data_IF_027684992728
#
_entry.id   IF_027684992728
#
_cell.length_a   1.000
_cell.length_b   1.000
_cell.length_c   1.000
_cell.angle_alpha   90.00
_cell.angle_beta   90.00
_cell.angle_gamma   90.00
#
_symmetry.space_group_name_H-M   'P 1'
#
loop_
_entity.id
_entity.type
_entity.pdbx_description
1 polymer ?
#
# COMPACT_ATOMS: atom_id res chain seq x y z
N UNK A 1 -9.19 -0.89 -1.24
CA UNK A 1 -8.46 -1.54 -2.15
C UNK A 1 -7.59 -2.89 -1.61
N UNK A 2 -7.47 -3.41 -2.44
CA UNK A 2 -5.97 -5.06 -2.31
C UNK A 2 -5.35 -5.02 -1.34
N UNK A 3 -4.72 -3.70 -1.03
CA UNK A 3 -3.88 -3.72 0.14
C UNK A 3 -4.55 -3.67 1.47
N UNK A 4 -5.63 -2.87 1.49
CA UNK A 4 -6.26 -3.05 3.09
C UNK A 4 -6.58 -4.32 3.27
N UNK A 5 -7.07 -5.40 1.99
CA UNK A 5 -7.81 -6.40 2.13
C UNK A 5 -6.33 -7.41 2.74
N UNK A 6 -5.41 -7.46 2.38
CA UNK A 6 -4.22 -8.16 2.46
C UNK A 6 -3.93 -8.00 4.33
N UNK A 7 -3.72 -6.58 4.34
CA UNK A 7 -3.76 -6.34 5.94
C UNK A 7 -4.67 -6.51 6.82
N UNK A 8 -6.00 -6.86 6.45
CA UNK A 8 -6.82 -7.57 6.90
C UNK A 8 -6.61 -9.07 7.04
N UNK A 9 -6.45 -10.09 6.20
CA UNK A 9 -5.60 -11.21 5.92
C UNK A 9 -4.91 -11.25 7.03
N UNK A 10 -3.84 -10.44 7.04
CA UNK A 10 -2.50 -10.67 7.90
C UNK A 10 -2.99 -10.04 9.27
N UNK A 11 -3.81 -9.52 9.99
CA UNK A 11 -4.43 -8.79 10.71
C UNK A 11 -2.98 -7.76 11.38
N UNK A 12 -3.05 -7.05 10.20
CA UNK A 12 -1.75 -5.62 10.83
C UNK A 12 -2.99 -4.45 10.71
N UNK A 13 -2.82 -3.80 11.63
CA UNK A 13 -3.19 -2.37 12.16
C UNK A 13 -2.75 -1.37 10.93
N UNK A 14 -2.84 -0.21 10.86
CA UNK A 14 -2.47 0.87 10.16
C UNK A 14 -1.04 1.04 10.76
N UNK A 15 -1.06 1.01 12.07
CA UNK A 15 0.38 1.59 12.55
C UNK A 15 1.41 0.12 12.72
N UNK A 16 1.14 -1.01 12.85
CA UNK A 16 2.00 -1.90 12.66
C UNK A 16 2.17 -1.49 11.04
N UNK A 17 1.67 -1.44 9.78
CA UNK A 17 1.77 -1.44 8.27
C UNK A 17 2.64 -0.06 7.89
N UNK A 18 2.25 0.50 8.54
CA UNK A 18 3.00 1.90 8.71
C UNK A 18 4.65 1.39 9.39
N UNK A 19 4.55 1.16 10.42
CA UNK A 19 6.02 0.67 10.70
C UNK A 19 6.57 -0.01 9.75
N UNK A 20 6.21 -1.30 9.01
CA UNK A 20 6.89 -2.35 8.25
C UNK A 20 6.86 -1.74 7.15
N UNK A 21 6.53 -0.26 6.44
CA UNK A 21 6.85 0.37 5.33
C UNK A 21 7.78 1.49 5.79
N UNK A 22 7.77 1.19 6.95
CA UNK A 22 8.99 2.24 7.10
C UNK A 22 8.91 3.83 7.08
N UNK A 23 7.37 4.11 7.35
CA UNK A 23 6.94 5.36 6.88
C UNK A 23 5.84 6.15 7.98
N UNK A 24 5.24 7.10 7.91
CA UNK A 24 3.88 7.47 8.73
C UNK A 24 2.77 6.79 8.66
N UNK A 25 2.31 7.07 10.03
CA UNK A 25 0.36 6.46 9.39
C UNK A 25 -0.18 7.67 8.41
N UNK A 26 0.13 8.85 8.24
CA UNK A 26 -0.43 9.82 7.64
C UNK A 26 -0.18 9.33 5.87
N UNK A 27 1.44 9.31 6.09
CA UNK A 27 1.36 8.48 4.91
C UNK A 27 0.80 7.08 4.40
N UNK A 28 0.54 6.35 5.16
CA UNK A 28 -0.54 5.48 4.83
C UNK A 28 -1.53 5.35 4.88
N UNK A 29 -2.46 6.34 5.21
CA UNK A 29 -4.01 6.85 5.45
C UNK A 29 -4.03 7.23 3.79
N UNK A 30 -3.04 7.80 3.31
CA UNK A 30 -3.20 8.63 1.74
C UNK A 30 -2.83 7.78 0.77
N UNK A 31 -1.77 6.46 1.35
CA UNK A 31 -2.26 5.22 0.25
C UNK A 31 -3.80 4.45 0.74
N UNK A 32 -4.07 4.31 1.58
CA UNK A 32 -5.60 3.80 1.84
C UNK A 32 -6.50 4.81 1.35
N UNK A 33 -6.30 5.71 0.64
CA UNK A 33 -7.46 6.75 0.61
C UNK A 33 -7.99 6.52 -1.02
N UNK A 34 -8.77 6.32 -1.48
CA UNK A 34 -9.17 6.05 -3.00
C UNK A 34 -9.46 7.21 -3.78
N UNK A 35 -9.27 8.73 -2.85
CA UNK A 35 -9.23 9.72 -3.33
C UNK A 35 -7.75 10.48 -3.39
N UNK A 36 -6.95 9.96 -2.93
CA UNK A 36 -5.56 10.67 -2.86
C UNK A 36 -5.09 9.95 -4.24
N UNK A 37 -4.88 10.79 -5.44
CA UNK A 37 -4.06 10.70 -6.45
C UNK A 37 -2.33 10.60 -6.62
N UNK A 38 -1.70 11.67 -5.21
CA UNK A 38 -0.30 11.51 -5.20
C UNK A 38 0.32 10.38 -4.73
N UNK A 39 -0.30 8.90 -4.94
CA UNK A 39 0.30 7.64 -5.11
C UNK A 39 1.53 7.67 -5.92
N UNK A 40 2.54 7.38 -5.84
CA UNK A 40 3.69 6.84 -6.47
C UNK A 40 3.83 5.50 -6.72
N UNK A 41 4.25 4.86 -7.69
CA UNK A 41 4.94 3.18 -8.39
C UNK A 41 5.55 3.20 -6.49
N UNK A 42 6.36 4.06 -6.32
CA UNK A 42 7.73 3.52 -5.07
C UNK A 42 6.61 3.47 -3.92
N UNK A 43 5.67 4.27 -3.57
CA UNK A 43 4.67 4.34 -2.46
C UNK A 43 3.84 2.86 -2.81
N UNK A 44 3.25 2.56 -3.90
CA UNK A 44 2.83 1.17 -3.89
C UNK A 44 3.81 -0.15 -3.47
N UNK A 45 5.11 0.08 -3.79
CA UNK A 45 5.64 -1.57 -4.34
C UNK A 45 6.33 -1.49 -2.52
N UNK A 46 6.28 -0.14 -1.74
CA UNK A 46 6.98 -0.29 -0.51
C UNK A 46 5.52 -0.66 -0.11
N UNK A 47 4.77 -0.89 -0.40
CA UNK A 47 3.20 -1.85 0.79
C UNK A 47 3.43 -2.73 0.37
N UNK A 48 3.37 -3.06 -0.80
CA UNK A 48 3.33 -4.52 -1.55
C UNK A 48 4.25 -5.74 -0.49
N UNK A 49 5.98 -5.25 -0.52
CA UNK A 49 7.11 -5.37 0.17
C UNK A 49 6.44 -5.45 1.69
N UNK A 50 6.12 -4.69 2.21
CA UNK A 50 5.78 -5.07 3.81
C UNK A 50 4.48 -5.83 4.10
N UNK A 51 4.08 -5.94 2.89
CA UNK A 51 3.16 -7.00 2.95
C UNK A 51 3.56 -8.29 2.63
N UNK A 52 4.51 -9.04 2.08
CA UNK A 52 5.58 -9.79 1.18
C UNK A 52 5.06 -10.08 0.09
N UNK A 53 4.23 -8.85 -0.42
CA UNK A 53 4.08 -9.36 -2.05
C UNK A 53 4.69 -8.37 -3.08
N UNK A 54 4.71 -9.08 -4.52
CA UNK A 54 4.95 -8.01 -5.35
C UNK A 54 4.04 -7.46 -6.49
N UNK A 55 4.54 -6.37 -7.14
CA UNK A 55 3.57 -5.46 -8.39
C UNK A 55 3.62 -5.99 -9.11
N UNK A 56 2.72 -6.58 -10.02
CA UNK A 56 2.78 -6.77 -11.20
C UNK A 56 1.51 -5.56 -11.82
N UNK A 57 2.73 -4.84 -12.98
CA UNK A 57 1.94 -3.47 -13.16
C UNK A 57 1.57 -3.93 -15.03
N UNK A 58 0.73 -3.54 -15.71
CA UNK A 58 0.79 -3.62 -17.16
C UNK A 58 0.15 -2.11 -17.67
N UNK A 59 0.79 -1.63 -18.68
CA UNK A 59 -0.42 -1.11 -19.41
C UNK A 59 -0.61 -1.77 -21.01
N UNK A 60 -1.91 -0.94 -21.10
CA UNK A 60 -2.67 -1.64 -22.35
C UNK A 60 -3.23 -0.43 -23.31
N UNK A 61 -3.36 -0.97 -24.72
CA UNK A 61 -3.39 -0.04 -25.55
C UNK A 61 -4.64 0.81 -25.21
N UNK A 62 -4.55 2.01 -25.74
CA UNK A 62 -5.23 3.36 -25.39
C UNK A 62 -6.73 2.65 -26.27
#
# INVERSE_FOLDING_TARGET
WQIEQEMAKQKLTKTLMAKKMHTSRAALNRLLDESDTSLTLLTLTSAASALGKMIKFEMKAA
#
